data_IF_530490428219
#
_entry.id   IF_530490428219
#
_cell.length_a   1.000
_cell.length_b   1.000
_cell.length_c   1.000
_cell.angle_alpha   90.00
_cell.angle_beta   90.00
_cell.angle_gamma   90.00
#
_symmetry.space_group_name_H-M   'P 1'
#
loop_
_entity.id
_entity.type
_entity.pdbx_description
1 polymer ?
#
# COMPACT_ATOMS: atom_id res chain seq x y z
N UNK A 1 1.62 -0.43 7.60
CA UNK A 1 2.11 0.03 8.67
C UNK A 1 2.58 -1.51 8.98
N UNK A 2 2.45 -2.71 8.66
CA UNK A 2 3.56 -4.12 9.11
C UNK A 2 4.75 -3.69 8.46
N UNK A 3 5.29 -2.79 7.49
CA UNK A 3 6.47 -2.95 7.13
C UNK A 3 7.61 -1.93 7.78
N UNK A 4 6.88 -1.17 8.85
CA UNK A 4 7.70 0.27 9.38
C UNK A 4 7.28 -0.07 10.95
N UNK A 5 7.22 -0.86 11.57
CA UNK A 5 7.17 -1.32 12.73
C UNK A 5 7.32 -2.57 13.35
N UNK A 6 8.18 -2.65 14.35
CA UNK A 6 9.12 -3.51 14.92
C UNK A 6 8.21 -5.06 15.17
N UNK A 7 9.12 -6.37 15.37
CA UNK A 7 8.16 -7.00 15.32
C UNK A 7 7.42 -7.51 16.94
N UNK A 8 7.28 -7.05 17.71
CA UNK A 8 6.62 -6.54 19.05
C UNK A 8 5.71 -5.78 19.01
N UNK A 9 5.71 -4.90 18.17
CA UNK A 9 4.08 -4.01 18.05
C UNK A 9 4.04 -2.87 19.02
N UNK A 10 5.51 -2.30 19.49
CA UNK A 10 5.22 -1.61 20.74
C UNK A 10 5.37 -0.39 20.07
N UNK A 11 6.02 -0.08 18.89
CA UNK A 11 6.21 1.31 18.05
C UNK A 11 5.30 1.96 17.20
N UNK A 12 4.21 1.41 16.97
CA UNK A 12 3.37 1.78 15.66
C UNK A 12 2.76 3.05 15.87
N UNK A 13 2.15 3.63 16.92
CA UNK A 13 1.73 5.11 17.18
C UNK A 13 2.96 6.11 16.89
N UNK A 14 3.83 5.50 16.82
CA UNK A 14 5.14 6.52 16.39
C UNK A 14 5.10 6.76 14.73
N UNK A 15 4.90 5.51 14.22
CA UNK A 15 4.97 5.52 12.48
C UNK A 15 3.55 5.85 11.92
N UNK A 16 3.10 5.66 12.56
CA UNK A 16 1.66 6.14 12.10
C UNK A 16 1.82 7.61 11.27
N UNK A 17 1.96 8.48 11.72
CA UNK A 17 1.97 9.99 11.00
C UNK A 17 2.52 9.91 9.88
N UNK A 18 4.21 9.13 9.98
CA UNK A 18 4.48 9.31 8.83
C UNK A 18 4.16 8.05 7.33
N UNK A 19 3.63 6.87 7.97
CA UNK A 19 3.25 6.24 7.20
C UNK A 19 1.64 6.46 6.25
N UNK A 20 0.91 7.66 7.06
CA UNK A 20 -0.15 9.06 6.52
C UNK A 20 0.32 9.67 5.55
N UNK A 21 1.27 10.40 6.02
CA UNK A 21 2.29 11.05 4.58
C UNK A 21 2.45 10.58 3.95
N UNK A 22 3.69 9.81 3.79
CA UNK A 22 3.70 8.69 3.10
C UNK A 22 2.66 8.04 1.99
N UNK A 23 1.60 8.20 2.36
CA UNK A 23 0.62 7.09 1.89
C UNK A 23 -0.07 8.45 0.87
N UNK A 24 -0.63 9.61 1.39
CA UNK A 24 -0.80 10.15 0.83
C UNK A 24 0.04 11.24 -0.10
N UNK A 25 1.33 11.34 0.01
CA UNK A 25 2.05 11.94 -1.51
C UNK A 25 2.27 10.78 -2.46
N UNK A 26 2.44 9.39 -1.99
CA UNK A 26 2.41 8.63 -3.18
C UNK A 26 1.99 8.52 -4.24
N UNK A 27 2.33 8.99 -5.60
CA UNK A 27 1.58 8.40 -6.27
C UNK A 27 0.48 7.42 -6.69
N UNK A 28 -0.62 6.87 -6.93
CA UNK A 28 -1.23 6.29 -7.62
C UNK A 28 -1.32 5.89 -8.63
N UNK A 29 -0.47 4.36 -9.62
CA UNK A 29 -0.49 4.11 -10.54
C UNK A 29 -1.54 4.08 -11.26
N UNK A 30 -2.59 4.14 -10.97
CA UNK A 30 -4.24 4.16 -11.19
C UNK A 30 -4.54 5.39 -11.98
N UNK A 31 -3.95 6.54 -11.60
CA UNK A 31 -4.73 8.14 -11.65
C UNK A 31 -2.96 8.95 -11.87
N UNK A 32 -1.86 8.30 -12.02
CA UNK A 32 -0.75 9.19 -11.42
C UNK A 32 -0.54 10.25 -10.94
N UNK A 33 -1.17 10.54 -10.17
CA UNK A 33 -1.38 11.85 -9.25
C UNK A 33 -1.47 11.19 -7.46
N UNK A 34 -0.99 11.62 -7.06
CA UNK A 34 -0.79 11.57 -5.48
C UNK A 34 -2.17 11.91 -4.80
N UNK A 35 -2.67 11.67 -4.34
CA UNK A 35 -4.37 12.15 -3.35
C UNK A 35 -3.82 13.25 -2.68
N UNK A 36 -2.72 13.57 -2.27
CA UNK A 36 -2.79 14.95 -1.42
C UNK A 36 -2.66 16.27 -2.53
N UNK A 37 -2.02 15.71 -4.17
CA UNK A 37 -1.85 16.85 -5.18
C UNK A 37 -3.61 16.96 -5.66
N UNK A 38 -4.86 16.01 -5.75
CA UNK A 38 -5.82 15.90 -5.76
C UNK A 38 -7.12 16.70 -5.01
N UNK A 39 -6.56 16.46 -3.70
CA UNK A 39 -7.22 17.14 -2.66
C UNK A 39 -6.99 18.46 -2.41
N UNK A 40 -5.59 18.84 -1.93
CA UNK A 40 -4.97 20.48 -2.23
C UNK A 40 -4.16 20.71 -3.48
N UNK A 41 -4.56 20.55 -4.44
CA UNK A 41 -3.81 21.09 -5.99
C UNK A 41 -2.99 21.03 -5.74
N UNK A 42 -1.62 20.55 -5.10
CA UNK A 42 -0.35 20.85 -4.49
C UNK A 42 0.53 19.43 -3.92
N UNK A 43 1.44 19.59 -4.16
CA UNK A 43 2.47 18.41 -3.24
C UNK A 43 2.87 19.41 -2.51
N UNK A 44 3.13 18.78 -1.30
CA UNK A 44 4.21 19.17 -0.10
C UNK A 44 5.62 18.83 -0.87
N UNK A 45 6.39 20.12 -0.19
CA UNK A 45 8.31 19.89 -0.62
C UNK A 45 8.66 19.30 0.36
N UNK A 46 9.81 17.85 0.07
CA UNK A 46 9.96 16.64 0.64
C UNK A 46 11.56 17.19 1.16
N UNK A 47 11.83 17.96 0.52
CA UNK A 47 13.40 18.45 0.14
C UNK A 47 14.33 17.83 -0.11
N UNK A 48 14.00 16.94 -1.06
CA UNK A 48 14.79 16.29 -1.67
C UNK A 48 14.42 16.16 -3.16
N UNK A 49 13.57 16.83 -3.64
CA UNK A 49 13.31 17.75 -4.54
C UNK A 49 14.67 18.08 -5.61
N UNK A 50 15.10 17.81 -6.62
CA UNK A 50 15.72 18.63 -7.50
C UNK A 50 15.08 19.88 -7.68
N UNK A 51 16.21 20.80 -7.40
CA UNK A 51 16.08 22.66 -7.34
C UNK A 51 15.78 22.73 -9.12
N UNK A 52 13.52 22.74 -8.85
CA UNK A 52 13.36 23.67 -10.45
C UNK A 52 12.50 24.62 -9.84
N UNK A 53 13.18 25.48 -10.48
CA UNK A 53 12.60 26.85 -10.49
C UNK A 53 11.00 27.08 -11.11
N UNK A 54 10.51 28.23 -10.54
CA UNK A 54 9.49 29.10 -10.97
C UNK A 54 8.26 28.55 -11.41
N UNK A 55 7.24 28.68 -9.98
CA UNK A 55 5.89 28.78 -10.57
C UNK A 55 5.06 28.41 -11.83
N UNK A 56 4.60 27.52 -12.45
CA UNK A 56 3.89 27.37 -13.76
C UNK A 56 2.43 27.60 -13.56
N UNK A 57 1.46 28.57 -13.12
CA UNK A 57 0.48 28.60 -13.51
C UNK A 57 -0.56 28.56 -12.30
N UNK A 58 -0.80 29.26 -11.50
CA UNK A 58 -2.18 29.20 -10.71
C UNK A 58 -2.85 29.69 -11.74
N UNK A 59 -3.72 29.14 -12.67
CA UNK A 59 -4.61 29.61 -13.24
C UNK A 59 -6.05 28.95 -13.62
N UNK A 60 -6.78 29.25 -13.25
CA UNK A 60 -8.01 28.37 -13.73
C UNK A 60 -8.25 27.17 -13.28
N UNK A 61 -8.03 26.18 -12.53
CA UNK A 61 -8.11 24.94 -12.19
C UNK A 61 -8.82 24.72 -10.76
N UNK A 62 -9.32 25.91 -10.67
CA UNK A 62 -10.56 25.78 -9.53
C UNK A 62 -12.29 25.20 -9.81
N UNK A 63 -12.36 25.45 -11.24
CA UNK A 63 -13.68 25.16 -11.78
C UNK A 63 -13.65 23.47 -12.44
N UNK A 64 -14.30 22.99 -11.22
CA UNK A 64 -14.97 21.05 -11.30
C UNK A 64 -13.69 20.43 -11.04
N UNK A 65 -13.18 20.75 -9.60
CA UNK A 65 -12.59 20.05 -8.92
C UNK A 65 -13.74 18.66 -8.17
N UNK A 66 -14.92 19.05 -7.85
CA UNK A 66 -15.87 17.95 -8.32
C UNK A 66 -15.73 16.88 -9.34
N UNK A 67 -16.03 17.69 -10.45
CA UNK A 67 -16.10 16.52 -11.98
C UNK A 67 -14.24 15.98 -11.94
N UNK A 68 -13.49 16.29 -11.40
CA UNK A 68 -11.85 15.75 -11.35
C UNK A 68 -12.09 14.80 -10.23
N UNK A 69 -12.63 15.08 -9.43
CA UNK A 69 -12.26 13.69 -8.04
C UNK A 69 -13.55 13.00 -8.23
N UNK A 70 -15.12 13.09 -9.26
CA UNK A 70 -15.71 11.92 -9.75
C UNK A 70 -14.74 10.82 -10.68
N UNK A 71 -13.96 11.42 -11.48
CA UNK A 71 -13.58 11.02 -13.18
C UNK A 71 -12.46 10.05 -12.09
N UNK A 72 -11.64 10.47 -11.00
CA UNK A 72 -10.80 10.34 -10.61
C UNK A 72 -11.05 8.91 -9.61
N UNK A 73 -12.60 9.19 -8.91
CA UNK A 73 -13.36 8.20 -7.84
C UNK A 73 -13.48 6.74 -8.87
N UNK A 74 -14.41 7.33 -9.94
CA UNK A 74 -14.27 5.86 -11.64
C UNK A 74 -13.19 5.22 -11.37
N UNK A 75 -11.96 6.10 -11.95
CA UNK A 75 -10.60 5.51 -12.10
C UNK A 75 -9.95 4.43 -11.61
N UNK A 76 -10.44 5.06 -9.90
CA UNK A 76 -10.18 4.12 -8.71
C UNK A 76 -10.54 2.89 -8.83
N UNK A 77 -11.94 3.12 -8.63
CA UNK A 77 -12.80 1.85 -8.90
C UNK A 77 -13.06 0.94 -9.85
N UNK A 78 -12.21 1.31 -11.21
CA UNK A 78 -12.23 0.38 -12.34
C UNK A 78 -10.86 -0.46 -12.07
N UNK A 79 -9.90 0.60 -11.24
CA UNK A 79 -8.82 -0.13 -11.43
C UNK A 79 -8.68 -1.16 -10.32
N UNK A 80 -9.61 -0.73 -8.94
CA UNK A 80 -9.93 -2.09 -8.02
C UNK A 80 -10.56 -3.32 -9.12
N UNK A 81 -11.79 -3.20 -9.78
CA UNK A 81 -11.79 -4.08 -10.48
C UNK A 81 -11.23 -5.30 -11.39
N UNK A 82 -10.13 -4.54 -12.06
CA UNK A 82 -9.21 -4.91 -12.82
C UNK A 82 -8.39 -5.89 -12.37
N UNK A 83 -7.44 -5.18 -11.11
CA UNK A 83 -7.66 -5.61 -9.96
C UNK A 83 -7.91 -6.85 -9.37
N UNK A 84 -8.65 -6.84 -9.02
CA UNK A 84 -9.58 -8.00 -8.33
C UNK A 84 -9.37 -9.43 -9.50
N UNK A 85 -9.96 -8.79 -10.76
CA UNK A 85 -10.01 -9.71 -11.88
C UNK A 85 -8.38 -10.34 -12.10
N UNK A 86 -7.66 -9.82 -12.23
CA UNK A 86 -5.98 -10.52 -12.39
C UNK A 86 -6.20 -11.07 -11.53
N UNK A 87 -6.25 -10.70 -10.16
CA UNK A 87 -6.33 -11.40 -8.84
C UNK A 87 -6.85 -12.92 -8.69
N UNK A 88 -7.79 -13.01 -9.60
CA UNK A 88 -8.88 -13.67 -9.34
C UNK A 88 -8.07 -15.17 -10.81
N UNK A 89 -7.75 -14.60 -11.88
CA UNK A 89 -7.35 -15.07 -12.47
C UNK A 89 -5.63 -15.75 -12.38
N UNK A 90 -4.84 -15.22 -11.26
CA UNK A 90 -3.41 -15.58 -10.93
C UNK A 90 -3.68 -16.66 -9.66
N UNK A 91 -5.06 -16.87 -9.25
CA UNK A 91 -5.09 -17.77 -8.28
C UNK A 91 -5.14 -19.27 -8.79
N UNK A 92 -3.91 -19.71 -9.14
CA UNK A 92 -3.66 -21.32 -8.91
C UNK A 92 -4.53 -21.81 -8.33
N UNK A 93 -4.19 -23.23 -8.49
CA UNK A 93 -4.73 -24.83 -7.50
C UNK A 93 -3.29 -24.25 -6.70
N UNK A 94 -3.12 -24.77 -5.29
CA UNK A 94 -2.19 -24.99 -4.51
C UNK A 94 -0.55 -26.17 -5.07
N UNK A 95 0.28 -25.96 -5.11
CA UNK A 95 1.31 -26.66 -5.99
C UNK A 95 1.46 -28.43 -4.75
N UNK A 96 1.66 -29.29 -5.62
CA UNK A 96 1.94 -30.38 -4.56
C UNK A 96 3.19 -30.23 -4.11
N UNK A 97 3.25 -30.63 -2.61
CA UNK A 97 3.89 -30.26 -1.42
C UNK A 97 4.73 -31.59 -1.33
N UNK A 98 6.16 -31.39 -1.46
CA UNK A 98 7.18 -32.57 -1.05
C UNK A 98 7.38 -32.28 -0.13
N UNK A 99 7.93 -33.20 0.64
CA UNK A 99 9.06 -33.55 1.70
C UNK A 99 10.35 -32.64 1.47
N UNK A 100 10.62 -32.30 2.01
CA UNK A 100 12.47 -31.29 1.93
C UNK A 100 11.87 -30.07 1.26
N UNK A 101 10.75 -29.60 0.92
CA UNK A 101 10.54 -28.29 -0.31
C UNK A 101 10.67 -27.10 1.59
N UNK A 102 11.21 -26.11 0.65
CA UNK A 102 11.05 -24.76 1.19
C UNK A 102 9.61 -23.84 1.29
N UNK A 103 8.74 -24.35 2.38
CA UNK A 103 7.34 -23.38 2.33
C UNK A 103 7.30 -21.74 3.47
N UNK A 104 6.92 -21.24 2.81
CA UNK A 104 6.11 -20.18 3.58
C UNK A 104 4.86 -20.29 4.17
N UNK A 105 4.77 -19.73 5.30
CA UNK A 105 3.48 -20.39 6.45
C UNK A 105 2.56 -19.12 6.55
N UNK A 106 1.64 -19.40 5.96
CA UNK A 106 0.49 -18.12 6.30
C UNK A 106 -0.14 -17.94 8.05
N UNK A 107 0.53 -16.55 8.31
CA UNK A 107 0.13 -16.49 9.79
C UNK A 107 -1.17 -16.08 10.33
N UNK A 108 -2.54 -15.93 9.32
CA UNK A 108 -3.59 -16.02 9.88
C UNK A 108 -4.52 -16.50 10.63
N UNK A 109 -4.06 -18.05 10.81
CA UNK A 109 -4.50 -18.61 11.69
C UNK A 109 -3.54 -19.68 12.73
N UNK A 110 -2.67 -18.68 12.70
CA UNK A 110 -1.27 -19.41 13.47
C UNK A 110 -1.34 -18.43 14.90
N UNK A 111 -0.91 -19.06 15.85
CA UNK A 111 -1.50 -18.73 17.71
C UNK A 111 0.27 -18.59 17.69
N UNK A 112 0.93 -17.35 17.22
CA UNK A 112 2.12 -16.88 17.57
C UNK A 112 2.29 -16.06 19.22
N UNK A 113 2.82 -16.48 19.96
CA UNK A 113 2.83 -16.32 21.61
C UNK A 113 3.18 -15.08 21.33
N UNK A 114 4.35 -14.64 20.92
CA UNK A 114 5.17 -12.98 21.06
C UNK A 114 4.72 -12.37 20.78
N UNK A 115 3.70 -12.22 19.84
CA UNK A 115 2.70 -11.19 18.79
C UNK A 115 1.66 -10.26 19.77
N UNK A 116 1.64 -9.34 19.76
CA UNK A 116 0.41 -8.59 20.57
C UNK A 116 -0.92 -8.47 19.56
N UNK A 117 -0.79 -8.27 18.24
CA UNK A 117 -1.82 -7.52 17.43
C UNK A 117 -1.45 -8.68 16.10
N UNK A 118 -2.33 -9.48 15.41
CA UNK A 118 -2.47 -9.68 14.47
C UNK A 118 -2.63 -9.22 13.10
N UNK A 119 -3.47 -8.44 13.09
CA UNK A 119 -3.40 -6.94 12.66
C UNK A 119 -2.45 -6.45 11.64
N UNK A 120 -1.35 -6.51 12.85
CA UNK A 120 -0.10 -5.73 12.62
C UNK A 120 1.29 -7.11 11.98
N UNK A 121 0.43 -8.30 12.05
CA UNK A 121 1.76 -9.36 11.70
C UNK A 121 2.49 -9.31 10.27
N UNK A 122 3.34 -9.90 10.38
CA UNK A 122 3.87 -10.53 8.52
C UNK A 122 2.84 -11.42 8.27
N UNK A 123 2.43 -11.32 7.50
CA UNK A 123 1.31 -12.22 6.81
C UNK A 123 2.12 -13.91 6.33
N UNK A 124 3.37 -13.91 6.04
CA UNK A 124 4.12 -14.68 5.77
C UNK A 124 5.44 -15.47 6.71
N UNK A 125 5.78 -15.85 6.99
CA UNK A 125 6.44 -16.36 8.18
C UNK A 125 7.63 -17.85 7.46
N UNK A 126 8.53 -17.71 7.43
CA UNK A 126 9.87 -18.93 7.22
C UNK A 126 10.90 -18.31 6.11
N UNK A 127 11.40 -19.11 5.42
CA UNK A 127 11.09 -20.57 4.95
C UNK A 127 11.37 -21.65 5.56
N UNK A 128 10.24 -22.78 5.78
CA UNK A 128 10.31 -24.08 7.18
C UNK A 128 10.08 -25.14 5.81
N UNK A 129 11.28 -26.00 6.51
CA UNK A 129 11.19 -27.01 5.62
C UNK A 129 9.75 -28.19 6.04
N UNK A 130 9.74 -29.17 5.02
CA UNK A 130 8.28 -29.73 5.34
C UNK A 130 9.14 -31.03 5.66
N UNK A 131 8.71 -31.58 6.89
CA UNK A 131 9.21 -32.73 7.31
C UNK A 131 7.81 -33.52 7.79
N UNK A 132 8.07 -34.78 6.54
CA UNK A 132 7.21 -35.72 7.05
C UNK A 132 5.37 -35.36 6.55
#
# INVERSE_FOLDING_TARGET
LRIFINDRQTDWAKWLKIAQFLYKIKQLLATGKAPFEVTRLYLPRMGVEPGKSKNKATGNMAKDMKSVLDEMGKALFKTAEQMKDRAERRCSKAPDYKVGNLVWLDTDHLKLKDWQSRKLTKKWIGPYRIKE
#
